data_IF_251947241915
#
_entry.id   IF_251947241915
#
_cell.length_a   1.000
_cell.length_b   1.000
_cell.length_c   1.000
_cell.angle_alpha   90.00
_cell.angle_beta   90.00
_cell.angle_gamma   90.00
#
_symmetry.space_group_name_H-M   'P 1'
#
loop_
_entity.id
_entity.type
_entity.pdbx_description
1 polymer ?
#
# COMPACT_ATOMS: atom_id res chain seq x y z
N UNK A 1 -22.53 -7.30 0.95
CA UNK A 1 -21.57 -7.68 0.08
C UNK A 1 -20.64 -8.70 0.89
N UNK A 2 -20.21 -10.12 0.16
CA UNK A 2 -19.46 -11.17 0.59
C UNK A 2 -17.87 -10.69 0.32
N UNK A 3 -17.02 -10.85 1.33
CA UNK A 3 -15.53 -10.42 1.16
C UNK A 3 -14.97 -11.68 0.59
N UNK A 4 -14.28 -11.47 -0.40
CA UNK A 4 -13.65 -12.59 -1.09
C UNK A 4 -12.22 -12.93 -0.79
N UNK A 5 -11.47 -11.43 -0.39
CA UNK A 5 -10.60 -11.12 0.78
C UNK A 5 -10.39 -10.29 1.86
N UNK A 6 -9.27 -10.69 2.65
CA UNK A 6 -8.90 -9.65 3.45
C UNK A 6 -7.54 -9.08 2.96
N UNK A 7 -6.93 -7.89 2.93
CA UNK A 7 -5.46 -7.27 2.94
C UNK A 7 -5.15 -6.16 3.53
N UNK A 8 -4.13 -5.74 3.48
CA UNK A 8 -3.11 -4.39 3.90
C UNK A 8 -2.04 -4.50 3.38
N UNK A 9 -1.00 -3.29 3.74
CA UNK A 9 -0.05 -3.11 3.34
C UNK A 9 1.19 -3.49 3.99
N UNK A 10 2.42 -3.69 2.92
CA UNK A 10 3.63 -4.36 4.04
C UNK A 10 4.48 -3.72 2.55
N UNK A 11 5.42 -3.82 3.28
CA UNK A 11 6.81 -3.44 1.85
C UNK A 11 7.30 -4.59 1.40
N UNK A 12 7.72 -4.02 0.24
CA UNK A 12 8.20 -5.50 -0.87
C UNK A 12 9.75 -4.81 -0.91
N UNK A 13 10.85 -5.85 -1.11
CA UNK A 13 12.29 -5.80 -0.90
C UNK A 13 12.67 -6.25 -2.15
N UNK A 14 13.68 -5.75 -3.07
CA UNK A 14 15.09 -6.28 -3.70
C UNK A 14 16.23 -6.22 -3.51
N UNK A 15 16.21 -7.07 -2.30
CA UNK A 15 17.45 -7.36 -1.68
C UNK A 15 18.82 -7.72 -2.62
N UNK A 16 18.81 -7.39 -4.11
CA UNK A 16 19.99 -7.60 -4.70
C UNK A 16 20.35 -6.18 -4.76
N UNK A 17 19.16 -5.60 -5.01
CA UNK A 17 20.10 -3.94 -5.31
C UNK A 17 20.59 -3.45 -3.69
N UNK A 18 19.54 -3.72 -2.78
CA UNK A 18 20.12 -3.53 -1.70
C UNK A 18 21.82 -3.71 -1.27
N UNK A 19 21.69 -5.11 -1.62
CA UNK A 19 23.22 -5.59 -1.12
C UNK A 19 24.41 -5.05 -1.96
N UNK A 20 23.72 -4.82 -3.29
CA UNK A 20 24.97 -3.56 -4.09
C UNK A 20 25.23 -2.36 -3.37
N UNK A 21 24.20 -2.18 -2.43
CA UNK A 21 24.06 -0.55 -1.62
C UNK A 21 25.09 -1.22 -0.33
N UNK A 22 25.30 -2.67 -0.12
CA UNK A 22 26.19 -2.77 1.03
C UNK A 22 25.03 -3.05 2.39
N UNK A 23 23.92 -3.29 1.84
CA UNK A 23 22.42 -3.47 2.90
C UNK A 23 22.29 -4.68 2.62
N UNK A 24 22.14 -5.81 3.97
CA UNK A 24 22.45 -7.20 4.01
C UNK A 24 21.15 -7.18 4.92
N UNK A 25 20.59 -6.88 5.68
CA UNK A 25 19.05 -6.61 6.02
C UNK A 25 17.75 -5.60 6.00
N UNK A 26 16.49 -6.43 5.61
CA UNK A 26 15.59 -5.13 5.71
C UNK A 26 15.16 -4.48 6.57
N UNK A 27 14.95 -2.92 5.95
CA UNK A 27 14.96 -2.14 6.98
C UNK A 27 13.59 -2.56 7.84
N UNK A 28 13.65 -1.82 9.22
CA UNK A 28 13.34 -2.81 10.16
C UNK A 28 12.97 -0.88 11.02
N UNK A 29 13.40 0.17 11.04
CA UNK A 29 13.02 1.46 11.17
C UNK A 29 12.95 2.55 10.34
N UNK A 30 12.98 3.69 10.93
CA UNK A 30 12.89 5.25 9.69
C UNK A 30 14.54 5.28 9.84
N UNK A 31 15.06 5.03 10.68
CA UNK A 31 16.57 5.48 10.83
C UNK A 31 17.30 4.48 9.50
N UNK A 32 16.48 2.87 9.52
CA UNK A 32 17.28 2.10 8.34
C UNK A 32 16.94 2.83 6.87
N UNK A 33 15.74 3.00 6.90
CA UNK A 33 15.22 3.78 5.45
C UNK A 33 16.43 5.10 5.21
N UNK A 34 16.66 5.68 6.19
CA UNK A 34 17.25 7.39 6.04
C UNK A 34 18.44 6.48 5.82
N UNK A 35 19.32 5.70 6.52
CA UNK A 35 20.60 5.24 6.07
C UNK A 35 20.88 4.65 4.51
N UNK A 36 19.85 3.74 4.17
CA UNK A 36 19.41 3.35 2.95
C UNK A 36 19.34 4.39 1.53
N UNK A 37 18.54 5.36 2.08
CA UNK A 37 18.74 6.62 1.38
C UNK A 37 20.03 6.68 0.82
N UNK A 38 21.02 7.49 1.67
CA UNK A 38 22.15 7.64 1.74
C UNK A 38 23.11 6.22 1.22
N UNK A 39 23.17 5.72 1.49
CA UNK A 39 23.76 4.31 1.07
C UNK A 39 23.52 4.12 -0.35
N UNK A 40 22.20 4.42 -0.91
CA UNK A 40 22.21 3.92 -2.63
C UNK A 40 22.52 5.20 -3.34
N UNK A 41 22.17 6.08 -2.93
CA UNK A 41 23.22 7.66 -2.89
C UNK A 41 24.23 7.64 -3.45
N UNK A 42 25.34 7.25 -2.36
CA UNK A 42 26.97 6.97 -2.02
C UNK A 42 27.17 5.99 -3.04
N UNK A 43 26.74 4.91 -3.06
CA UNK A 43 27.39 3.97 -3.51
C UNK A 43 26.70 3.05 -5.08
N UNK A 44 25.53 3.73 -5.23
CA UNK A 44 25.02 3.15 -6.56
C UNK A 44 24.43 4.56 -7.59
N UNK A 45 24.71 5.67 -6.97
CA UNK A 45 24.25 6.95 -7.70
C UNK A 45 23.16 7.58 -7.49
N UNK A 46 22.79 8.72 -8.38
CA UNK A 46 21.10 9.27 -7.94
C UNK A 46 20.23 8.72 -8.92
N UNK A 47 20.28 7.86 -9.56
CA UNK A 47 19.34 6.77 -10.54
C UNK A 47 18.51 5.85 -9.66
N UNK A 48 19.50 5.57 -8.43
CA UNK A 48 18.67 4.09 -7.72
C UNK A 48 18.09 4.65 -6.23
N UNK A 49 17.32 4.07 -5.99
CA UNK A 49 16.34 4.49 -4.71
C UNK A 49 15.68 3.25 -4.12
N UNK A 50 15.77 3.34 -2.68
CA UNK A 50 15.39 2.56 -1.94
C UNK A 50 14.02 2.02 -2.21
N UNK A 51 13.45 2.86 -2.20
CA UNK A 51 11.35 2.88 -2.98
C UNK A 51 11.26 3.67 -3.34
N UNK A 52 10.32 3.94 -4.21
CA UNK A 52 8.83 4.82 -4.67
C UNK A 52 7.68 4.51 -4.28
N UNK A 53 6.80 5.27 -4.68
CA UNK A 53 5.46 5.31 -3.97
C UNK A 53 4.65 6.18 -4.81
N UNK A 54 3.37 5.75 -5.75
CA UNK A 54 2.74 6.89 -6.14
C UNK A 54 1.72 7.79 -5.24
N UNK A 55 1.06 8.93 -5.34
CA UNK A 55 0.49 9.45 -4.25
C UNK A 55 -0.63 9.66 -3.34
N UNK A 56 -1.27 8.42 -3.71
CA UNK A 56 -2.20 7.50 -2.86
C UNK A 56 -1.61 6.19 -2.10
N UNK A 57 -0.05 5.84 -2.30
CA UNK A 57 0.20 4.75 -1.70
C UNK A 57 1.38 5.38 -0.07
N UNK A 58 1.71 6.91 -1.28
CA UNK A 58 2.27 7.96 -0.05
C UNK A 58 1.09 8.89 1.38
N UNK A 59 0.39 8.66 1.10
CA UNK A 59 -1.10 9.15 1.78
C UNK A 59 -1.80 7.51 2.50
N UNK A 60 -1.30 6.68 2.29
CA UNK A 60 -1.28 5.18 2.89
C UNK A 60 -0.05 5.15 3.72
N UNK A 61 1.20 4.96 3.47
CA UNK A 61 2.08 5.14 4.83
C UNK A 61 2.60 6.20 5.58
N UNK A 62 1.92 7.56 5.11
CA UNK A 62 1.59 8.76 6.15
C UNK A 62 0.50 8.21 7.14
N UNK A 63 -0.89 7.90 6.66
CA UNK A 63 -1.47 7.04 7.93
C UNK A 63 -0.81 6.29 8.52
N UNK A 64 -0.16 5.02 7.73
CA UNK A 64 0.24 3.98 8.56
C UNK A 64 1.30 4.72 9.85
N UNK A 65 2.65 5.76 9.22
CA UNK A 65 3.15 6.70 10.09
C UNK A 65 2.19 6.95 11.56
N UNK A 66 1.24 7.65 11.20
CA UNK A 66 0.70 8.64 11.83
C UNK A 66 -0.32 7.77 13.48
N UNK A 67 -0.58 6.28 12.68
CA UNK A 67 -1.24 5.41 13.64
C UNK A 67 -0.10 4.91 14.26
N UNK A 68 0.84 4.39 13.81
CA UNK A 68 2.19 3.94 14.77
C UNK A 68 2.31 4.90 15.83
N UNK A 69 2.68 6.14 15.33
CA UNK A 69 2.76 6.93 16.61
C UNK A 69 2.30 7.54 17.47
N UNK A 70 0.60 7.53 16.96
CA UNK A 70 -0.65 7.90 18.09
C UNK A 70 -1.36 6.73 18.47
N UNK A 71 -1.45 5.78 17.78
CA UNK A 71 -2.32 4.53 18.16
C UNK A 71 -3.77 5.04 18.35
N UNK A 72 -4.19 5.81 16.62
CA UNK A 72 -5.48 5.93 16.83
C UNK A 72 -6.48 5.61 15.07
N UNK A 73 -6.99 5.55 14.70
CA UNK A 73 -7.39 4.99 13.66
C UNK A 73 -7.43 6.74 12.71
N UNK A 74 -7.29 6.66 11.56
CA UNK A 74 -7.09 7.87 10.28
C UNK A 74 -8.47 8.91 11.06
N UNK A 75 -9.44 8.03 10.58
CA UNK A 75 -11.03 8.86 10.97
C UNK A 75 -11.93 7.46 11.67
N UNK A 76 -12.77 8.16 12.26
CA UNK A 76 -13.76 7.03 12.49
C UNK A 76 -14.68 6.38 11.68
N UNK A 77 -14.79 5.01 11.95
CA UNK A 77 -15.31 4.48 10.49
C UNK A 77 -16.99 4.23 10.18
N UNK A 78 -17.33 4.82 11.08
CA UNK A 78 -18.99 4.94 11.08
C UNK A 78 -19.22 6.31 10.92
N UNK A 79 -18.51 7.61 11.40
CA UNK A 79 -19.06 8.97 11.23
C UNK A 79 -18.05 9.76 10.07
N UNK A 80 -17.23 9.05 9.91
CA UNK A 80 -15.88 9.49 8.97
C UNK A 80 -15.32 10.80 9.66
N UNK A 81 -15.71 11.09 11.05
CA UNK A 81 -14.68 12.31 11.52
C UNK A 81 -13.40 11.96 11.72
N UNK A 82 -12.28 12.97 11.44
CA UNK A 82 -10.83 12.84 11.58
C UNK A 82 -10.92 13.00 12.85
N UNK A 83 -9.46 11.77 13.51
CA UNK A 83 -8.70 11.58 14.44
C UNK A 83 -7.65 12.43 15.00
N UNK A 84 -6.97 13.03 13.95
CA UNK A 84 -5.71 13.89 13.58
C UNK A 84 -5.93 15.29 14.17
N UNK A 85 -5.10 16.24 14.43
CA UNK A 85 -5.19 17.49 14.24
C UNK A 85 -4.28 18.01 13.60
N UNK A 86 -4.21 19.48 12.82
CA UNK A 86 -3.38 19.38 11.78
C UNK A 86 -2.10 19.89 11.57
N UNK A 87 -1.91 20.04 13.07
CA UNK A 87 -0.58 20.02 13.58
C UNK A 87 0.40 18.04 13.24
N UNK A 88 -0.50 17.39 13.57
CA UNK A 88 -0.32 15.84 13.34
C UNK A 88 -0.42 15.37 12.04
N UNK A 89 -1.28 16.00 11.17
CA UNK A 89 -1.15 15.84 9.85
C UNK A 89 0.12 16.37 8.83
N UNK A 90 -0.03 18.02 9.39
CA UNK A 90 1.38 18.88 8.59
C UNK A 90 2.43 17.13 9.09
N UNK A 91 2.95 17.37 10.76
CA UNK A 91 4.34 16.09 10.86
C UNK A 91 3.63 14.75 9.62
N UNK A 92 3.15 14.24 9.37
CA UNK A 92 2.71 13.19 8.40
C UNK A 92 3.34 13.17 7.09
N UNK A 93 2.62 14.77 6.49
CA UNK A 93 3.07 14.89 5.15
C UNK A 93 4.76 15.24 5.47
N UNK A 94 5.10 15.98 6.48
CA UNK A 94 6.72 16.06 6.45
C UNK A 94 7.35 15.03 6.79
N UNK A 95 7.05 14.41 7.45
CA UNK A 95 7.55 12.58 7.08
C UNK A 95 7.61 11.84 5.92
N UNK A 96 6.55 12.26 5.33
CA UNK A 96 6.48 11.87 3.35
C UNK A 96 7.50 12.27 2.92
N UNK A 97 7.47 13.76 3.04
CA UNK A 97 8.55 15.20 2.58
C UNK A 97 10.18 14.85 3.06
N UNK A 98 10.36 13.92 4.32
CA UNK A 98 11.55 13.50 4.66
C UNK A 98 12.38 12.63 3.82
N UNK A 99 11.52 11.36 3.22
CA UNK A 99 11.63 10.28 2.71
C UNK A 99 12.32 10.46 1.32
N UNK A 100 11.46 11.57 0.80
CA UNK A 100 12.25 12.33 -0.42
C UNK A 100 13.31 13.08 -0.52
N UNK A 101 13.76 13.91 0.45
CA UNK A 101 14.54 14.90 0.81
C UNK A 101 16.16 13.82 1.00
N UNK A 102 15.66 13.11 1.79
CA UNK A 102 16.70 11.38 2.16
C UNK A 102 16.92 10.95 1.04
N UNK A 103 17.09 11.09 -0.30
CA UNK A 103 16.62 10.16 -1.09
C UNK A 103 16.69 8.67 -1.10
N UNK A 104 15.47 8.40 -0.04
CA UNK A 104 14.69 7.06 0.12
C UNK A 104 14.05 7.01 -1.08
N UNK A 105 13.04 7.60 -1.39
CA UNK A 105 11.70 7.85 -2.08
C UNK A 105 11.96 8.79 -3.12
N UNK A 106 11.66 8.31 -4.85
CA UNK A 106 11.79 9.26 -5.61
C UNK A 106 10.53 10.13 -5.67
N UNK A 107 10.69 11.03 -6.17
CA UNK A 107 10.20 12.36 -6.27
C UNK A 107 9.18 11.83 -7.25
N UNK A 108 7.84 12.53 -7.22
CA UNK A 108 6.48 12.24 -8.51
C UNK A 108 6.79 12.81 -9.82
N UNK A 109 7.48 13.90 -9.76
CA UNK A 109 7.74 14.40 -10.80
C UNK A 109 8.94 13.92 -11.78
N UNK A 110 9.93 13.55 -11.27
CA UNK A 110 11.08 12.53 -11.76
C UNK A 110 10.44 11.26 -12.31
N UNK A 111 9.68 10.30 -11.58
CA UNK A 111 8.92 9.38 -11.55
C UNK A 111 7.85 9.54 -12.63
N UNK A 112 7.00 10.41 -13.07
CA UNK A 112 5.99 10.54 -13.90
C UNK A 112 6.71 10.78 -15.29
N UNK A 113 8.10 11.72 -15.17
CA UNK A 113 8.04 12.04 -16.61
C UNK A 113 8.78 11.09 -17.21
N UNK A 114 9.70 10.19 -16.75
CA UNK A 114 10.03 9.38 -17.15
C UNK A 114 8.75 8.01 -17.65
N UNK A 115 8.15 7.93 -16.62
CA UNK A 115 7.06 6.51 -16.94
C UNK A 115 5.42 7.04 -17.04
N UNK A 116 5.16 7.90 -16.99
CA UNK A 116 3.99 8.86 -17.22
C UNK A 116 2.87 7.92 -16.24
N UNK A 117 1.81 7.01 -16.71
CA UNK A 117 1.06 6.78 -15.34
C UNK A 117 1.09 4.85 -15.73
N UNK A 118 2.12 4.67 -15.91
CA UNK A 118 2.98 3.35 -16.22
C UNK A 118 2.76 2.72 -14.69
N UNK A 119 2.16 1.49 -14.31
CA UNK A 119 2.07 1.21 -13.12
C UNK A 119 3.61 0.54 -12.55
N UNK A 120 4.30 1.01 -11.24
CA UNK A 120 5.02 0.69 -10.74
C UNK A 120 6.20 -0.68 -10.96
N UNK A 121 5.45 -1.45 -10.87
CA UNK A 121 6.01 -3.18 -10.98
C UNK A 121 6.35 -3.46 -12.84
N UNK A 122 5.57 -2.31 -13.56
CA UNK A 122 5.98 -2.17 -15.18
C UNK A 122 6.76 -0.98 -15.53
N UNK A 123 7.53 -0.28 -14.75
CA UNK A 123 8.27 0.62 -14.77
C UNK A 123 10.06 -0.28 -15.04
N UNK A 124 10.67 0.76 -15.49
CA UNK A 124 11.98 0.12 -16.26
C UNK A 124 12.68 -0.16 -14.73
N UNK A 125 12.58 0.97 -14.13
CA UNK A 125 12.81 1.31 -12.49
C UNK A 125 12.97 -0.03 -11.72
N UNK A 126 11.72 -0.61 -11.84
CA UNK A 126 11.56 -1.62 -10.89
C UNK A 126 11.54 -3.02 -11.62
N UNK A 127 12.04 -2.99 -12.72
CA UNK A 127 12.12 -4.33 -13.11
C UNK A 127 13.44 -4.58 -13.55
N UNK A 128 14.30 -3.61 -13.51
CA UNK A 128 15.90 -3.54 -13.48
C UNK A 128 16.22 -3.21 -12.05
N UNK A 129 15.48 -3.11 -11.18
CA UNK A 129 16.04 -2.43 -9.53
C UNK A 129 16.54 -2.02 -9.35
N UNK A 130 16.33 -0.65 -9.93
CA UNK A 130 17.06 0.91 -9.92
C UNK A 130 15.85 1.59 -8.73
N UNK A 131 14.44 0.90 -8.75
CA UNK A 131 13.54 0.90 -7.65
C UNK A 131 13.33 -0.06 -6.66
N UNK A 132 14.17 -0.26 -5.67
CA UNK A 132 14.09 -1.54 -4.86
C UNK A 132 13.41 -2.01 -3.93
N UNK A 133 12.09 -1.07 -3.53
CA UNK A 133 11.33 -1.18 -2.54
C UNK A 133 9.94 -0.99 -2.90
N UNK A 134 8.84 -1.03 -2.06
CA UNK A 134 7.69 -0.59 -2.53
C UNK A 134 6.58 -1.08 -1.13
N UNK A 135 5.58 -0.15 -0.86
CA UNK A 135 4.75 -0.07 0.25
C UNK A 135 3.56 -0.52 -0.54
N UNK A 136 3.12 -1.55 -0.59
CA UNK A 136 2.00 -2.53 -1.49
C UNK A 136 1.26 -3.15 -0.71
N UNK A 137 -0.44 -3.55 -1.60
CA UNK A 137 -1.19 -4.57 -0.78
C UNK A 137 -0.33 -5.85 -0.93
N UNK A 138 -0.83 -6.73 -0.11
CA UNK A 138 0.28 -8.03 0.23
C UNK A 138 -0.08 -8.82 -0.65
N UNK A 139 -1.63 -8.80 -1.31
CA UNK A 139 -2.13 -9.69 -2.66
C UNK A 139 -1.21 -9.51 -4.19
N UNK A 140 -0.56 -8.15 -4.22
CA UNK A 140 0.43 -8.03 -4.90
C UNK A 140 2.08 -8.78 -5.04
N UNK A 141 2.22 -9.33 -4.24
CA UNK A 141 3.32 -9.75 -3.84
C UNK A 141 4.17 -10.58 -4.64
N UNK A 142 3.30 -11.54 -5.44
CA UNK A 142 3.81 -12.27 -6.24
C UNK A 142 3.95 -11.91 -7.99
N UNK A 143 2.99 -10.29 -8.24
CA UNK A 143 2.83 -9.82 -8.89
C UNK A 143 4.35 -8.54 -9.26
N UNK A 144 4.51 -8.03 -8.25
CA UNK A 144 5.76 -7.48 -8.18
C UNK A 144 7.28 -8.45 -8.36
N UNK A 145 6.84 -9.68 -7.52
CA UNK A 145 8.24 -10.44 -7.86
C UNK A 145 8.35 -10.88 -8.77
N UNK A 146 7.17 -11.44 -9.58
CA UNK A 146 7.55 -11.70 -11.18
C UNK A 146 8.10 -10.46 -11.97
N UNK A 147 7.65 -9.37 -11.61
CA UNK A 147 8.20 -8.05 -12.85
C UNK A 147 9.52 -8.45 -12.44
N UNK A 148 10.34 -8.45 -11.94
CA UNK A 148 11.76 -8.15 -11.75
C UNK A 148 12.14 -9.43 -12.98
N UNK A 149 13.20 -8.31 -13.45
CA UNK A 149 14.57 -9.47 -14.35
C UNK A 149 15.16 -9.77 -13.92
N UNK A 150 15.79 -11.15 -14.35
CA UNK A 150 16.57 -12.24 -14.30
C UNK A 150 17.88 -12.17 -13.54
N UNK A 151 17.92 -10.87 -13.55
CA UNK A 151 19.23 -10.03 -12.22
C UNK A 151 18.83 -10.07 -10.78
N UNK A 152 17.57 -9.63 -10.64
CA UNK A 152 16.92 -9.19 -9.46
C UNK A 152 15.93 -10.03 -8.56
N UNK A 153 15.28 -11.14 -9.19
CA UNK A 153 14.05 -11.72 -9.26
C UNK A 153 14.65 -12.65 -7.72
N UNK A 154 15.78 -13.29 -7.46
CA UNK A 154 15.76 -13.85 -6.46
C UNK A 154 15.92 -12.84 -5.13
N UNK A 155 16.28 -11.79 -5.44
CA UNK A 155 16.16 -10.54 -4.41
C UNK A 155 14.93 -10.69 -3.65
N UNK A 156 13.70 -10.99 -4.20
CA UNK A 156 12.69 -10.11 -3.75
C UNK A 156 12.15 -10.53 -2.46
N UNK A 157 12.13 -10.30 -1.28
CA UNK A 157 11.67 -10.15 -0.33
C UNK A 157 10.50 -9.46 0.19
N UNK A 158 10.12 -10.01 0.92
CA UNK A 158 8.12 -9.82 2.21
C UNK A 158 8.60 -9.16 3.45
N UNK A 159 8.61 -7.73 3.33
CA UNK A 159 9.34 -6.67 4.35
C UNK A 159 8.69 -7.68 5.33
N UNK A 160 8.88 -6.66 6.51
CA UNK A 160 8.64 -6.62 8.31
C UNK A 160 7.28 -5.74 8.50
N UNK A 161 6.96 -5.35 9.40
CA UNK A 161 6.40 -4.05 10.20
C UNK A 161 7.20 -3.07 10.27
N UNK A 162 7.34 -1.95 9.70
CA UNK A 162 8.39 -0.64 10.42
C UNK A 162 7.89 0.08 11.18
N UNK A 163 8.35 0.12 12.54
CA UNK A 163 7.58 0.87 13.46
C UNK A 163 8.20 2.21 13.53
N UNK A 164 7.21 3.03 13.64
CA UNK A 164 7.60 4.61 13.33
C UNK A 164 7.22 5.26 14.50
N UNK A 165 6.48 4.66 15.99
CA UNK A 165 6.11 4.77 17.06
C UNK A 165 6.14 3.83 17.82
N UNK A 166 5.64 3.90 18.97
CA UNK A 166 5.04 2.37 20.04
C UNK A 166 4.32 1.55 19.81
N UNK A 167 3.05 1.94 19.02
CA UNK A 167 2.29 1.64 18.36
C UNK A 167 2.07 0.47 17.02
N UNK A 168 1.29 -0.19 16.60
CA UNK A 168 1.17 -0.94 15.87
C UNK A 168 0.58 0.18 14.70
N UNK A 169 1.37 0.54 12.95
CA UNK A 169 0.30 1.17 12.26
C UNK A 169 -0.63 0.18 11.36
N UNK A 170 -1.17 0.41 10.61
CA UNK A 170 -1.32 0.01 9.19
C UNK A 170 -3.32 -0.64 9.65
N UNK A 171 -3.69 -0.65 8.57
CA UNK A 171 -5.42 -1.17 8.92
C UNK A 171 -5.35 -2.81 7.63
N UNK A 172 -6.14 -3.40 7.62
CA UNK A 172 -6.54 -4.51 7.62
C UNK A 172 -8.11 -4.14 6.91
N UNK A 173 -8.40 -4.60 5.08
CA UNK A 173 -9.76 -3.91 4.72
C UNK A 173 -10.35 -5.64 4.06
N UNK A 174 -11.43 -5.16 3.70
CA UNK A 174 -11.84 -6.35 2.66
C UNK A 174 -10.81 -5.82 0.84
N UNK A 175 -10.49 -6.93 0.20
CA UNK A 175 -9.56 -6.36 -0.76
C UNK A 175 -10.69 -6.62 -1.91
N UNK A 176 -11.55 -7.48 -1.83
CA UNK A 176 -12.60 -7.45 -2.96
C UNK A 176 -13.90 -8.35 -2.54
N UNK A 177 -15.00 -7.70 -2.76
CA UNK A 177 -16.51 -8.03 -2.23
C UNK A 177 -16.82 -8.40 -3.66
N UNK A 178 -17.92 -9.37 -3.35
CA UNK A 178 -18.79 -9.74 -4.28
C UNK A 178 -20.48 -9.20 -3.79
N UNK A 179 -21.35 -8.06 -4.37
CA UNK A 179 -22.73 -8.15 -4.53
C UNK A 179 -23.46 -8.24 -5.66
N UNK A 180 -24.73 -8.83 -4.11
CA UNK A 180 -26.49 -8.86 -5.56
C UNK A 180 -26.53 -7.56 -5.62
N UNK A 181 -26.83 -6.55 -6.49
CA UNK A 181 -27.34 -5.65 -6.79
C UNK A 181 -28.79 -5.51 -6.54
N UNK A 182 -29.69 -4.03 -6.25
CA UNK A 182 -30.54 -4.23 -5.74
C UNK A 182 -32.27 -4.54 -7.15
N UNK A 183 -31.53 -4.70 -8.43
CA UNK A 183 -32.24 -4.79 -9.81
C UNK A 183 -32.24 -6.15 -9.92
N UNK A 184 -31.45 -7.39 -9.15
CA UNK A 184 -30.99 -8.80 -9.72
C UNK A 184 -32.41 -9.34 -9.89
N UNK A 185 -32.88 -9.87 -10.70
CA UNK A 185 -34.05 -10.72 -11.12
C UNK A 185 -33.87 -12.20 -10.80
N UNK A 186 -32.41 -12.51 -10.96
CA UNK A 186 -32.37 -14.03 -10.59
C UNK A 186 -31.36 -14.08 -9.10
N UNK A 187 -31.96 -13.72 -8.07
CA UNK A 187 -31.35 -13.27 -6.55
C UNK A 187 -30.47 -14.78 -6.45
N UNK A 188 -31.29 -16.25 -6.27
CA UNK A 188 -30.91 -17.63 -5.81
C UNK A 188 -29.61 -17.88 -6.70
N UNK A 189 -29.63 -17.40 -7.94
CA UNK A 189 -28.68 -18.23 -8.88
C UNK A 189 -27.77 -17.61 -8.73
N UNK A 190 -27.74 -15.96 -8.69
CA UNK A 190 -26.12 -14.99 -8.35
C UNK A 190 -25.69 -15.29 -7.09
N UNK A 191 -26.51 -15.71 -5.98
CA UNK A 191 -26.13 -16.11 -4.62
C UNK A 191 -25.44 -17.25 -4.72
N UNK A 192 -25.87 -18.62 -5.84
CA UNK A 192 -25.15 -19.87 -5.88
C UNK A 192 -24.11 -19.50 -6.69
N UNK A 193 -24.20 -18.51 -7.72
CA UNK A 193 -22.67 -18.42 -8.52
C UNK A 193 -21.63 -17.65 -6.79
N UNK A 194 -22.28 -16.73 -6.15
CA UNK A 194 -21.56 -16.46 -5.55
C UNK A 194 -20.62 -17.49 -4.48
N UNK A 195 -21.46 -18.65 -3.87
CA UNK A 195 -21.39 -19.51 -2.68
C UNK A 195 -20.32 -20.63 -4.04
N UNK A 196 -20.85 -20.99 -5.07
CA UNK A 196 -19.80 -21.87 -5.92
C UNK A 196 -18.58 -20.99 -5.52
N UNK A 197 -18.18 -20.22 -6.12
CA UNK A 197 -16.78 -19.23 -6.25
C UNK A 197 -15.84 -19.36 -4.84
N UNK A 198 -16.86 -19.04 -3.94
CA UNK A 198 -15.80 -18.83 -2.28
C UNK A 198 -15.89 -19.93 -1.56
N UNK A 199 -16.94 -20.94 -1.69
CA UNK A 199 -17.59 -21.80 -0.75
C UNK A 199 -17.35 -23.50 -1.54
N UNK A 200 -17.43 -24.16 -2.61
CA UNK A 200 -17.38 -24.60 -3.33
C UNK A 200 -15.78 -25.34 -4.22
N UNK A 201 -15.69 -26.63 -3.50
CA UNK A 201 -14.05 -26.88 -3.62
C UNK A 201 -13.77 -26.50 -4.97
N UNK A 202 -14.31 -26.40 -6.30
CA UNK A 202 -14.22 -26.70 -7.76
C UNK A 202 -14.15 -24.68 -7.80
N UNK A 203 -14.89 -24.14 -7.04
CA UNK A 203 -15.09 -22.66 -7.52
C UNK A 203 -13.84 -22.03 -6.69
N UNK A 204 -13.54 -22.28 -5.42
CA UNK A 204 -12.48 -21.78 -4.72
C UNK A 204 -11.04 -22.32 -4.95
N UNK A 205 -10.88 -23.88 -5.35
CA UNK A 205 -9.67 -23.99 -6.30
C UNK A 205 -9.27 -23.14 -7.05
N UNK A 206 -9.78 -22.91 -8.25
CA UNK A 206 -10.06 -22.10 -9.27
C UNK A 206 -9.44 -20.21 -9.04
N UNK A 207 -10.23 -20.36 -7.88
CA UNK A 207 -10.02 -18.81 -7.52
C UNK A 207 -8.40 -18.37 -6.86
N UNK A 208 -8.26 -19.11 -5.97
CA UNK A 208 -7.06 -19.38 -5.38
C UNK A 208 -6.67 -18.53 -4.71
N UNK A 209 -5.52 -17.86 -4.89
CA UNK A 209 -5.11 -16.43 -4.25
C UNK A 209 -4.65 -15.61 -5.50
N UNK A 210 -5.61 -15.51 -6.56
CA UNK A 210 -5.70 -14.74 -7.57
C UNK A 210 -6.30 -13.16 -7.01
N UNK A 211 -6.94 -13.57 -5.87
CA UNK A 211 -8.24 -12.12 -5.72
C UNK A 211 -6.81 -11.83 -3.86
N UNK A 212 -6.02 -12.16 -3.43
CA UNK A 212 -5.58 -12.38 -2.22
C UNK A 212 -5.99 -13.77 -1.57
N UNK A 213 -5.91 -14.15 -0.27
CA UNK A 213 -5.68 -15.02 0.61
C UNK A 213 -7.85 -14.76 1.43
N UNK A 214 -8.03 -15.87 0.81
CA UNK A 214 -9.32 -16.26 0.85
C UNK A 214 -10.22 -16.13 2.13
N UNK A 215 -11.15 -14.90 2.49
CA UNK A 215 -11.56 -14.75 3.46
C UNK A 215 -12.68 -15.96 3.76
N UNK A 216 -12.89 -16.92 3.32
CA UNK A 216 -13.73 -18.00 3.40
C UNK A 216 -12.88 -19.48 4.13
N UNK A 217 -12.92 -19.37 5.20
CA UNK A 217 -12.24 -20.72 5.54
C UNK A 217 -12.16 -21.90 4.97
N UNK A 218 -13.46 -22.41 4.63
CA UNK A 218 -13.79 -23.81 3.35
C UNK A 218 -13.14 -23.07 2.04
N UNK A 219 -13.08 -21.79 1.09
CA UNK A 219 -12.58 -22.03 0.03
C UNK A 219 -10.64 -22.00 0.43
N UNK A 220 -10.22 -21.27 1.58
CA UNK A 220 -9.18 -21.52 1.66
C UNK A 220 -8.19 -22.58 2.15
N UNK A 221 -9.11 -23.80 2.40
CA UNK A 221 -8.97 -24.66 2.71
C UNK A 221 -8.54 -25.32 0.97
N UNK A 222 -10.02 -25.68 0.77
CA UNK A 222 -10.23 -25.84 -0.70
C UNK A 222 -8.63 -25.20 -1.63
N UNK A 223 -8.68 -23.93 -1.82
CA UNK A 223 -7.13 -23.60 -2.26
C UNK A 223 -6.11 -23.75 -2.05
N UNK A 224 -5.99 -24.46 -0.71
CA UNK A 224 -4.07 -24.86 -0.61
C UNK A 224 -4.49 -26.52 -1.01
N UNK A 225 -5.06 -27.61 -0.84
CA UNK A 225 -5.44 -28.25 -1.31
C UNK A 225 -4.82 -28.36 -2.76
N UNK A 226 -5.38 -27.66 -3.53
CA UNK A 226 -5.07 -27.68 -4.38
C UNK A 226 -3.64 -27.21 -5.19
N UNK A 227 -3.09 -26.28 -4.01
CA UNK A 227 -2.54 -25.84 -4.30
C UNK A 227 -1.85 -24.43 -5.06
N UNK A 228 -3.26 -23.60 -4.58
CA UNK A 228 -3.66 -22.86 -5.51
C UNK A 228 -3.28 -21.56 -4.36
N UNK A 229 -2.70 -21.25 -3.98
CA UNK A 229 -2.45 -20.16 -3.03
C UNK A 229 -0.95 -19.83 -2.90
N UNK A 230 -0.49 -19.18 -3.93
CA UNK A 230 0.94 -18.48 -4.03
C UNK A 230 1.50 -18.20 -2.50
N UNK A 231 2.75 -18.64 -1.97
CA UNK A 231 3.56 -18.36 -1.05
C UNK A 231 4.50 -16.90 -0.71
N UNK A 232 3.92 -16.57 -1.81
CA UNK A 232 4.65 -14.83 -1.29
C UNK A 232 3.33 -14.20 -0.83
N UNK A 233 2.26 -14.88 -1.53
CA UNK A 233 0.95 -13.63 -1.05
C UNK A 233 0.42 -14.21 0.28
N UNK A 234 0.68 -15.03 0.66
CA UNK A 234 0.18 -15.73 1.62
C UNK A 234 1.20 -15.40 2.79
N UNK A 235 2.63 -15.29 2.42
CA UNK A 235 3.37 -14.75 4.04
C UNK A 235 2.83 -13.52 4.20
N UNK A 236 2.99 -12.49 2.74
CA UNK A 236 2.48 -11.38 2.78
C UNK A 236 1.41 -11.06 3.87
N UNK A 237 0.42 -12.19 3.49
CA UNK A 237 -1.02 -11.80 4.49
C UNK A 237 -0.72 -11.83 5.60
N UNK A 238 -0.38 -13.33 5.99
CA UNK A 238 0.14 -13.55 7.26
C UNK A 238 0.80 -12.52 8.31
N UNK A 239 1.79 -12.17 7.48
CA UNK A 239 2.15 -10.75 8.51
C UNK A 239 1.59 -9.53 8.56
N UNK A 240 1.22 -9.28 7.43
CA UNK A 240 0.21 -8.35 7.42
C UNK A 240 -1.43 -7.77 8.99
N UNK A 241 -1.65 -9.30 8.83
CA UNK A 241 -2.72 -9.69 9.65
C UNK A 241 -2.47 -9.52 10.72
N UNK A 242 -1.08 -9.71 11.32
CA UNK A 242 -0.30 -10.39 12.52
C UNK A 242 0.00 -8.82 13.12
N UNK A 243 0.07 -7.32 12.49
CA UNK A 243 -0.08 -6.18 12.94
C UNK A 243 -1.08 -5.29 12.83
N UNK A 244 -1.44 -5.62 11.59
CA UNK A 244 -2.79 -4.31 11.29
C UNK A 244 -3.94 -4.86 12.40
N UNK A 245 -4.12 -3.72 13.14
CA UNK A 245 -5.04 -3.28 14.31
C UNK A 245 -6.36 -1.95 13.59
N UNK A 246 -5.89 -1.19 13.16
CA UNK A 246 -6.85 -0.13 12.74
C UNK A 246 -8.06 -0.33 11.76
N UNK A 247 -8.81 0.41 11.37
CA UNK A 247 -9.58 0.62 10.49
C UNK A 247 -9.29 1.29 9.62
N UNK A 248 -9.83 1.15 8.21
CA UNK A 248 -10.23 2.30 7.43
C UNK A 248 -11.26 2.80 7.08
N UNK A 249 -11.25 3.89 7.12
CA UNK A 249 -13.06 4.66 6.79
C UNK A 249 -13.02 4.10 5.25
N UNK A 250 -14.68 4.24 5.24
CA UNK A 250 -14.67 4.19 3.66
C UNK A 250 -14.40 5.23 2.87
N UNK A 251 -14.52 6.57 3.17
CA UNK A 251 -14.38 7.77 2.60
C UNK A 251 -13.06 7.83 1.99
N UNK A 252 -11.80 7.15 2.81
CA UNK A 252 -10.51 7.18 2.62
C UNK A 252 -10.29 6.75 1.05
N UNK A 253 -10.77 6.14 0.45
CA UNK A 253 -10.91 5.37 -0.75
C UNK A 253 -11.83 6.18 -2.14
N UNK A 254 -12.69 7.37 -1.32
CA UNK A 254 -13.07 7.92 -2.53
C UNK A 254 -12.34 8.56 -3.53
N UNK A 255 -13.19 8.28 -4.88
CA UNK A 255 -12.31 8.45 -6.36
C UNK A 255 -11.90 9.87 -6.10
N UNK A 256 -12.97 10.89 -5.63
CA UNK A 256 -11.99 12.17 -5.60
C UNK A 256 -10.65 12.61 -4.77
N UNK A 257 -10.70 12.15 -3.83
CA UNK A 257 -9.24 12.03 -3.50
C UNK A 257 -8.37 11.19 -4.03
N UNK A 258 -8.82 9.84 -4.22
CA UNK A 258 -7.57 8.88 -5.06
C UNK A 258 -6.76 9.13 -6.21
N UNK A 259 -7.45 9.47 -6.92
CA UNK A 259 -7.74 9.06 -8.90
C UNK A 259 -6.34 9.85 -8.89
N UNK A 260 -6.05 8.70 -9.52
CA UNK A 260 -3.81 9.17 -10.48
C UNK A 260 -4.66 10.82 -11.06
N UNK A 261 -3.38 11.50 -11.14
CA UNK A 261 -3.60 12.94 -11.86
C UNK A 261 -4.16 13.73 -11.15
N UNK A 262 -5.47 13.50 -10.63
CA UNK A 262 -6.78 14.17 -10.62
C UNK A 262 -7.13 14.28 -9.31
N UNK A 263 -7.15 13.74 -8.00
CA UNK A 263 -7.44 13.35 -6.82
C UNK A 263 -6.22 14.33 -5.50
N UNK A 264 -7.00 14.50 -4.57
CA UNK A 264 -6.34 15.56 -3.88
C UNK A 264 -5.49 15.12 -3.33
N UNK A 265 -5.01 13.32 -2.78
CA UNK A 265 -3.96 13.09 -2.52
C UNK A 265 -2.82 13.41 -3.83
N UNK A 266 -3.03 13.32 -4.54
CA UNK A 266 -2.06 14.01 -5.93
C UNK A 266 -1.71 15.40 -5.98
N UNK A 267 -2.61 16.01 -5.35
CA UNK A 267 -2.53 17.56 -5.31
C UNK A 267 -1.81 17.72 -4.42
N UNK A 268 -1.97 16.98 -3.57
CA UNK A 268 -1.17 17.47 -1.81
C UNK A 268 0.52 17.17 -2.27
N UNK A 269 0.89 16.04 -2.41
CA UNK A 269 2.12 15.20 -2.70
C UNK A 269 2.65 16.14 -3.99
N UNK A 270 1.97 16.21 -5.18
CA UNK A 270 2.57 16.94 -6.00
C UNK A 270 3.25 18.22 -5.20
N UNK A 271 2.69 19.37 -4.82
CA UNK A 271 2.73 20.12 -4.03
C UNK A 271 3.77 20.69 -3.17
N UNK A 272 4.16 19.29 -2.46
CA UNK A 272 5.06 19.31 -1.63
C UNK A 272 6.21 18.96 -2.20
N UNK A 273 6.80 18.12 -3.28
CA UNK A 273 7.56 17.51 -4.46
C UNK A 273 8.31 18.86 -5.21
N UNK A 274 6.81 19.52 -5.82
CA UNK A 274 7.41 20.72 -6.29
C UNK A 274 8.32 21.90 -5.68
N UNK A 275 7.84 21.87 -4.28
CA UNK A 275 7.98 22.81 -3.21
C UNK A 275 6.97 24.25 -3.22
N UNK A 276 6.10 24.04 -4.15
CA UNK A 276 5.02 24.68 -3.74
C UNK A 276 3.97 25.01 -2.65
N UNK A 277 3.82 24.20 -1.69
CA UNK A 277 3.27 24.25 -0.57
C UNK A 277 4.51 23.50 0.73
N UNK A 278 4.73 24.20 1.87
CA UNK A 278 5.04 23.31 2.71
C UNK A 278 4.13 22.25 3.79
N UNK A 279 4.56 21.14 4.36
CA UNK A 279 3.49 20.62 4.96
C UNK A 279 2.28 20.85 5.38
N UNK A 280 2.41 22.50 5.99
CA UNK A 280 1.42 23.07 7.12
C UNK A 280 0.41 23.73 5.86
N UNK A 281 0.87 23.96 4.89
CA UNK A 281 -0.18 24.52 3.59
C UNK A 281 -0.85 23.63 3.15
N UNK A 282 -0.01 22.48 3.07
CA UNK A 282 -0.65 21.32 2.50
C UNK A 282 -1.72 20.75 3.25
N UNK A 283 -1.85 20.98 4.76
CA UNK A 283 -2.71 20.51 5.32
C UNK A 283 -4.41 20.69 4.69
N UNK A 284 -4.20 22.35 4.52
CA UNK A 284 -5.53 22.84 4.07
C UNK A 284 -6.15 21.94 2.90
N UNK A 285 -5.12 22.26 1.81
CA UNK A 285 -5.89 21.22 0.79
C UNK A 285 -6.04 19.97 1.06
N UNK A 286 -5.41 19.31 1.73
CA UNK A 286 -5.91 18.25 2.27
C UNK A 286 -7.62 18.31 3.33
N UNK A 287 -7.38 19.00 4.19
CA UNK A 287 -8.88 19.00 4.80
C UNK A 287 -10.04 19.26 3.48
N UNK A 288 -9.97 20.48 2.97
CA UNK A 288 -10.64 21.15 2.74
C UNK A 288 -11.13 19.70 1.79
N UNK A 289 -10.25 19.37 0.49
CA UNK A 289 -10.55 17.67 -0.22
C UNK A 289 -11.14 16.63 0.52
N UNK A 290 -11.10 16.75 1.72
CA UNK A 290 -11.73 15.44 2.55
C UNK A 290 -12.97 15.73 3.35
N UNK A 291 -13.41 17.52 3.49
CA UNK A 291 -14.54 17.40 3.80
C UNK A 291 -15.53 17.53 2.35
N UNK A 292 -15.21 17.61 1.47
CA UNK A 292 -15.50 17.88 0.14
C UNK A 292 -16.61 16.54 -0.23
N UNK A 293 -15.81 15.17 0.62
CA UNK A 293 -16.41 14.53 0.16
C UNK A 293 -17.06 13.66 1.37
N UNK A 294 -17.00 14.06 2.33
CA UNK A 294 -18.18 14.44 3.56
C UNK A 294 -17.10 13.95 4.71
N UNK A 295 -15.85 13.96 4.77
CA UNK A 295 -15.61 14.04 5.91
C UNK A 295 -15.90 15.07 7.26
N UNK A 296 -16.06 14.61 8.52
CA UNK A 296 -15.96 15.74 9.39
C UNK A 296 -15.11 16.24 10.38
N UNK A 297 -14.33 17.33 10.31
CA UNK A 297 -13.26 18.10 10.74
C UNK A 297 -13.59 18.33 12.43
N UNK A 298 -12.68 17.50 13.02
CA UNK A 298 -13.05 18.21 14.57
C UNK A 298 -12.08 19.25 14.72
#
# INVERSE_FOLDING_TARGET
CVPVSMTGRIFFWNMTTFNKAGITEVPKSLDDLMAAGKAFKEKLGDDYYPMHLGAYDRMILMVFYLESKYGKDWADPVTSTLNYTEDEIAEGIDFIKSLVDGHVMMNLKTYYSANSDTATHQSNEWITGKIAGIFEWDSAASKYSSALDDANKDGFTVGEEIKFGDNNGGFSKVSMGLAITKTCKNVAEAATLINFLLNEEKGASIMGSECGIPASKAGLKFAQDAGAVKSLVAEANAKVMAFTTNKLDPLFENNDLKASGTGIYQEVFDNIDYGDQTPEEAVETLLDGMESVGYTIG
#
